data_IF_603252585415
#
_entry.id   IF_603252585415
#
_cell.length_a   1.000
_cell.length_b   1.000
_cell.length_c   1.000
_cell.angle_alpha   90.00
_cell.angle_beta   90.00
_cell.angle_gamma   90.00
#
_symmetry.space_group_name_H-M   'P 1'
#
loop_
_entity.id
_entity.type
_entity.pdbx_description
1 polymer ?
#
# COMPACT_ATOMS: atom_id res chain seq x y z
N UNK A 1 -21.18 -3.10 4.30
CA UNK A 1 -19.61 -2.91 5.51
C UNK A 1 -19.75 -4.41 5.86
N UNK A 2 -18.72 -5.18 4.59
CA UNK A 2 -18.63 -6.74 5.34
C UNK A 2 -17.12 -6.43 5.88
N UNK A 3 -17.34 -6.92 7.38
CA UNK A 3 -16.47 -6.95 7.97
C UNK A 3 -15.80 -8.48 7.95
N UNK A 4 -14.14 -8.34 6.94
CA UNK A 4 -13.52 -9.94 6.47
C UNK A 4 -13.15 -10.88 7.91
N UNK A 5 -14.81 -11.16 8.03
CA UNK A 5 -14.70 -12.22 9.52
C UNK A 5 -14.09 -13.81 8.82
N UNK A 6 -12.99 -13.46 7.35
CA UNK A 6 -12.40 -15.09 6.99
C UNK A 6 -10.79 -14.61 6.98
N UNK A 7 -10.40 -13.67 7.30
CA UNK A 7 -9.12 -13.62 7.32
C UNK A 7 -7.92 -13.22 8.53
N UNK A 8 -8.32 -13.80 9.64
CA UNK A 8 -7.83 -13.53 10.84
C UNK A 8 -6.59 -14.20 10.96
N UNK A 9 -6.78 -15.33 10.02
CA UNK A 9 -5.21 -16.08 10.36
C UNK A 9 -4.36 -15.83 9.36
N UNK A 10 -4.30 -15.01 8.57
CA UNK A 10 -3.69 -15.37 6.94
C UNK A 10 -2.47 -13.68 7.03
N UNK A 11 -1.39 -13.59 6.59
CA UNK A 11 -0.50 -12.87 7.02
C UNK A 11 -0.40 -12.03 5.43
N UNK A 12 0.05 -10.93 5.77
CA UNK A 12 0.03 -9.99 4.36
C UNK A 12 0.91 -10.28 3.33
N UNK A 13 0.67 -10.08 2.35
CA UNK A 13 1.77 -9.93 0.86
C UNK A 13 1.83 -9.46 0.19
N UNK A 14 3.10 -9.07 -0.37
CA UNK A 14 3.18 -7.85 -1.33
C UNK A 14 2.77 -8.36 -2.93
N UNK A 15 1.82 -7.81 -3.73
CA UNK A 15 1.78 -8.04 -5.19
C UNK A 15 1.35 -6.77 -5.44
N UNK A 16 2.86 -6.17 -6.50
CA UNK A 16 3.06 -5.45 -7.14
C UNK A 16 2.14 -3.71 -6.42
N UNK A 17 2.05 -2.85 -6.83
CA UNK A 17 2.17 -1.81 -5.46
C UNK A 17 0.62 -2.26 -4.70
N UNK A 18 0.13 -3.12 -4.18
CA UNK A 18 -1.01 -3.54 -3.62
C UNK A 18 -0.43 -4.24 -2.15
N UNK A 19 -0.56 -4.43 -0.92
CA UNK A 19 -1.01 -5.01 0.35
C UNK A 19 -2.17 -6.14 -0.24
N UNK A 20 -1.68 -7.33 0.41
CA UNK A 20 -2.90 -8.38 -0.16
C UNK A 20 -3.26 -9.32 1.42
N UNK A 21 -4.21 -9.71 1.88
CA UNK A 21 -4.56 -10.52 2.74
C UNK A 21 -5.24 -11.38 1.97
N UNK A 22 -4.95 -12.83 1.96
CA UNK A 22 -5.80 -13.74 1.13
C UNK A 22 -5.64 -13.46 -0.78
N UNK A 23 -7.14 -13.07 -0.94
CA UNK A 23 -7.13 -12.27 -2.24
C UNK A 23 -7.78 -11.07 -2.38
N UNK A 24 -8.28 -10.80 -0.62
CA UNK A 24 -8.37 -9.45 -1.40
C UNK A 24 -7.44 -8.51 -0.89
N UNK A 25 -7.55 -6.88 -1.42
CA UNK A 25 -6.17 -6.11 -1.35
C UNK A 25 -6.64 -5.43 0.08
N UNK A 26 -5.31 -5.10 1.07
CA UNK A 26 -5.46 -4.30 2.56
C UNK A 26 -5.29 -2.91 1.89
N UNK A 27 -6.03 -2.16 2.15
CA UNK A 27 -5.74 -0.53 2.07
C UNK A 27 -5.54 -0.18 3.49
N UNK A 28 -4.21 0.38 4.02
CA UNK A 28 -3.80 0.46 5.40
C UNK A 28 -3.73 1.70 5.94
N UNK A 29 -5.62 1.46 6.78
CA UNK A 29 -5.97 2.52 7.23
C UNK A 29 -5.35 2.98 9.17
N UNK A 30 -4.33 3.42 9.14
CA UNK A 30 -3.74 3.09 10.46
C UNK A 30 -3.57 4.55 11.80
N UNK A 31 -3.02 4.27 12.83
CA UNK A 31 -2.20 5.01 12.88
C UNK A 31 -1.55 4.99 13.94
N UNK A 32 -0.67 5.59 14.81
CA UNK A 32 1.09 5.49 15.34
C UNK A 32 -0.13 5.15 16.72
N UNK A 33 0.40 4.16 17.76
CA UNK A 33 0.40 3.62 18.86
C UNK A 33 1.58 3.61 20.03
N UNK A 34 1.75 4.53 20.64
CA UNK A 34 2.67 4.93 21.57
C UNK A 34 3.88 6.00 20.89
N UNK A 35 4.37 6.07 21.20
CA UNK A 35 5.56 5.36 22.68
C UNK A 35 5.18 6.12 23.44
N UNK A 36 4.76 5.15 24.70
CA UNK A 36 4.43 5.23 26.32
C UNK A 36 5.61 5.33 26.89
N UNK A 37 5.21 5.31 28.33
CA UNK A 37 6.46 5.51 29.65
C UNK A 37 6.87 4.07 29.75
N UNK A 38 7.99 3.97 29.71
CA UNK A 38 9.04 2.37 30.40
C UNK A 38 8.71 2.48 31.66
N UNK A 39 8.25 0.51 31.63
CA UNK A 39 8.43 0.29 33.11
C UNK A 39 9.72 -0.47 33.59
N UNK A 40 10.32 -0.88 34.72
CA UNK A 40 11.66 -0.76 35.46
C UNK A 40 12.57 -1.04 34.50
N UNK A 41 11.57 -2.21 33.71
CA UNK A 41 12.45 -3.19 32.60
C UNK A 41 12.56 -2.65 31.38
N UNK A 42 12.51 -1.32 31.20
CA UNK A 42 12.57 -0.66 29.83
C UNK A 42 11.69 -0.96 28.95
N UNK A 43 10.83 -2.01 29.20
CA UNK A 43 9.88 -1.72 28.12
C UNK A 43 8.21 -1.17 28.28
N UNK A 44 7.62 -0.99 27.23
CA UNK A 44 6.85 0.03 26.98
C UNK A 44 5.43 -0.09 28.40
N UNK A 45 4.98 0.46 29.05
CA UNK A 45 4.10 0.45 29.99
C UNK A 45 3.01 0.18 29.32
N UNK A 46 1.98 -0.52 29.11
CA UNK A 46 0.77 -1.13 28.44
C UNK A 46 0.02 -1.72 29.28
N UNK A 47 -1.18 -0.91 29.98
CA UNK A 47 -2.53 -1.37 30.65
C UNK A 47 -2.91 -1.76 29.77
N UNK A 48 -3.49 -3.66 30.18
CA UNK A 48 -4.37 -4.14 29.39
C UNK A 48 -6.05 -3.85 28.96
N UNK A 49 -6.41 -2.97 30.06
CA UNK A 49 -7.94 -2.69 30.12
C UNK A 49 -7.61 -1.08 28.99
N UNK A 50 -6.89 -0.14 29.02
CA UNK A 50 -6.59 0.94 28.17
C UNK A 50 -6.45 0.05 26.77
N UNK A 51 -5.37 -1.03 26.34
CA UNK A 51 -4.92 -1.11 25.35
C UNK A 51 -6.27 -1.66 24.82
N UNK A 52 -7.06 -2.31 25.50
CA UNK A 52 -8.70 -3.07 24.83
C UNK A 52 -9.68 -1.96 24.54
N UNK A 53 -9.86 -1.10 25.01
CA UNK A 53 -10.52 0.42 25.10
C UNK A 53 -10.09 0.96 23.82
N UNK A 54 -9.01 1.05 23.89
CA UNK A 54 -8.51 2.22 22.91
C UNK A 54 -8.28 0.96 21.29
N UNK A 55 -8.18 -0.47 21.14
CA UNK A 55 -8.18 -0.99 20.33
C UNK A 55 -9.58 -1.14 19.44
N UNK A 56 -10.91 -1.67 20.52
CA UNK A 56 -12.41 -1.33 19.97
C UNK A 56 -12.55 0.27 19.93
N UNK A 57 -12.09 0.68 20.18
CA UNK A 57 -12.10 2.57 19.82
C UNK A 57 -12.04 2.99 18.00
N UNK A 58 -10.73 2.37 18.15
CA UNK A 58 -10.03 2.32 16.78
C UNK A 58 -10.42 1.63 16.03
N UNK A 59 -11.48 0.30 15.75
CA UNK A 59 -12.16 -0.66 14.82
C UNK A 59 -13.32 0.29 14.76
N UNK A 60 -14.18 0.56 15.94
CA UNK A 60 -15.20 1.32 15.55
C UNK A 60 -14.72 2.49 14.71
N UNK A 61 -13.88 3.12 14.13
CA UNK A 61 -13.67 4.19 13.76
C UNK A 61 -13.19 4.07 12.23
N UNK A 62 -13.05 2.35 11.97
CA UNK A 62 -12.62 1.95 10.39
C UNK A 62 -11.27 1.77 10.73
N UNK A 63 -10.32 2.12 11.92
CA UNK A 63 -8.68 1.97 11.56
C UNK A 63 -8.38 0.32 11.41
N UNK A 64 -7.84 -0.41 10.98
CA UNK A 64 -7.25 -1.55 10.49
C UNK A 64 -6.09 -1.77 10.97
N UNK A 65 -5.19 -0.77 11.24
CA UNK A 65 -3.90 -1.06 11.78
C UNK A 65 -3.14 -0.12 12.54
N UNK A 66 -2.63 -0.54 13.40
CA UNK A 66 -1.39 0.70 14.59
C UNK A 66 -0.28 0.21 13.83
N UNK A 67 0.77 0.92 13.90
CA UNK A 67 2.37 1.07 14.03
C UNK A 67 2.76 1.35 15.44
N UNK A 68 3.77 0.67 16.16
CA UNK A 68 4.64 1.05 17.27
C UNK A 68 6.10 1.28 17.13
N UNK A 69 6.63 1.81 17.86
CA UNK A 69 8.09 2.52 17.48
C UNK A 69 8.67 0.63 18.38
N UNK A 70 8.32 0.39 19.22
CA UNK A 70 9.20 -0.90 20.11
C UNK A 70 8.00 -2.13 19.66
N UNK A 71 9.16 -3.26 19.67
CA UNK A 71 8.58 -4.54 20.07
C UNK A 71 7.16 -4.94 21.11
N UNK A 72 6.13 -5.08 20.46
CA UNK A 72 4.92 -5.20 21.04
C UNK A 72 5.10 -6.49 21.96
N UNK A 73 4.61 -6.31 23.49
CA UNK A 73 4.07 -8.25 23.49
C UNK A 73 3.36 -8.82 23.05
N UNK A 74 3.59 -10.11 23.07
CA UNK A 74 2.39 -11.14 22.20
C UNK A 74 1.10 -10.97 22.64
N UNK A 75 0.63 -10.57 23.54
CA UNK A 75 -0.91 -10.23 24.33
C UNK A 75 -1.16 -9.40 23.47
N UNK A 76 -0.53 -8.20 23.62
CA UNK A 76 -0.87 -6.91 22.51
C UNK A 76 -1.41 -7.18 21.03
N UNK A 77 -0.36 -7.79 20.48
CA UNK A 77 -0.61 -8.45 19.01
C UNK A 77 -2.15 -9.32 19.09
N UNK A 78 -1.79 -10.21 19.88
CA UNK A 78 -3.25 -11.04 20.18
C UNK A 78 -4.75 -9.95 20.24
N UNK A 79 -4.50 -9.15 20.92
CA UNK A 79 -5.36 -7.96 21.40
C UNK A 79 -5.75 -7.21 19.83
N UNK A 80 -4.54 -7.05 18.94
CA UNK A 80 -5.04 -6.19 17.94
C UNK A 80 -5.54 -7.12 16.62
N UNK A 81 -5.41 -8.50 17.03
CA UNK A 81 -6.10 -9.53 15.83
C UNK A 81 -7.38 -9.63 16.39
N UNK A 82 -7.37 -9.73 17.67
CA UNK A 82 -9.25 -9.50 17.81
C UNK A 82 -9.88 -8.33 17.92
N UNK A 83 -9.41 -7.64 17.70
CA UNK A 83 -9.62 -6.27 16.95
C UNK A 83 -9.54 -5.81 15.57
N UNK A 84 -9.16 -6.72 14.76
CA UNK A 84 -9.19 -7.01 12.92
C UNK A 84 -7.76 -5.76 12.93
N UNK A 85 -7.10 -5.45 13.82
CA UNK A 85 -6.22 -4.77 13.68
C UNK A 85 -4.59 -5.55 13.33
N UNK A 86 -4.05 -4.85 12.24
CA UNK A 86 -2.29 -5.09 12.01
C UNK A 86 -1.44 -4.23 12.61
N UNK A 87 -0.50 -4.89 12.31
CA UNK A 87 0.40 -4.16 13.36
C UNK A 87 2.12 -3.95 12.65
N UNK A 88 2.46 -2.75 12.46
CA UNK A 88 3.65 -2.18 11.88
C UNK A 88 4.38 -2.02 13.28
N UNK A 89 5.37 -3.27 13.35
CA UNK A 89 6.08 -3.51 14.28
C UNK A 89 7.70 -2.68 14.13
N UNK A 90 8.11 -1.59 15.00
CA UNK A 90 8.91 -0.71 15.34
C UNK A 90 9.78 -1.73 15.70
N UNK A 91 11.47 -1.62 15.31
CA UNK A 91 12.38 -2.35 15.98
C UNK A 91 13.52 -1.21 16.44
N UNK A 92 13.42 -0.88 17.43
CA UNK A 92 14.34 -0.01 17.74
C UNK A 92 15.64 -0.15 18.07
N UNK A 93 16.53 0.93 17.68
CA UNK A 93 17.78 0.93 18.16
C UNK A 93 18.87 2.36 17.54
N UNK A 94 19.71 2.55 18.34
CA UNK A 94 20.47 3.63 18.20
C UNK A 94 20.59 4.10 16.77
N UNK A 95 19.60 4.74 16.19
CA UNK A 95 19.75 5.28 14.80
C UNK A 95 20.01 6.88 14.91
N UNK A 96 20.21 7.69 15.61
CA UNK A 96 20.52 8.95 16.03
C UNK A 96 22.02 9.03 16.15
N UNK A 97 22.87 8.17 16.55
CA UNK A 97 24.02 8.26 16.63
C UNK A 97 25.51 7.53 15.37
N UNK A 98 26.61 8.17 16.18
CA UNK A 98 27.37 7.35 14.70
C UNK A 98 27.62 5.61 15.02
N UNK A 99 26.42 4.94 14.44
CA UNK A 99 26.33 3.61 15.12
C UNK A 99 27.10 2.30 13.74
N UNK A 100 27.81 3.07 13.19
CA UNK A 100 28.85 1.85 12.73
C UNK A 100 30.09 2.10 12.71
N UNK A 101 30.70 3.28 13.26
CA UNK A 101 32.02 3.54 14.08
C UNK A 101 32.51 2.40 15.05
N UNK A 102 31.44 1.58 15.77
CA UNK A 102 31.58 0.81 16.30
C UNK A 102 31.24 -0.55 16.14
N UNK A 103 32.01 -1.82 15.89
CA UNK A 103 31.35 -3.26 14.90
C UNK A 103 30.95 -4.09 16.36
N UNK A 104 31.04 -3.72 17.69
CA UNK A 104 30.18 -4.32 18.59
C UNK A 104 28.75 -4.03 18.56
N UNK A 105 28.93 -2.45 18.92
CA UNK A 105 27.43 -2.17 18.50
C UNK A 105 26.28 -2.48 17.08
N UNK A 106 27.55 -2.14 15.82
CA UNK A 106 26.72 -2.32 14.59
C UNK A 106 26.30 -4.59 14.76
N UNK A 107 26.99 -5.08 15.69
CA UNK A 107 26.23 -6.32 15.73
C UNK A 107 24.95 -6.43 16.84
N UNK A 108 25.21 -5.97 17.98
CA UNK A 108 24.26 -5.51 18.96
C UNK A 108 23.02 -5.04 18.16
N UNK A 109 22.54 -4.36 17.27
CA UNK A 109 21.73 -3.50 16.74
C UNK A 109 20.88 -5.06 16.06
N UNK A 110 21.96 -5.67 15.27
CA UNK A 110 21.48 -6.69 13.78
C UNK A 110 20.98 -7.91 15.09
N UNK A 111 21.63 -7.94 16.38
CA UNK A 111 20.81 -9.07 17.07
C UNK A 111 19.62 -8.45 17.86
N UNK A 112 19.28 -7.51 18.23
CA UNK A 112 18.10 -7.03 19.05
C UNK A 112 17.04 -6.89 17.76
N UNK A 113 17.25 -6.26 15.92
CA UNK A 113 16.28 -6.34 15.02
C UNK A 113 15.79 -8.29 14.88
N UNK A 114 16.99 -9.17 15.23
CA UNK A 114 16.96 -10.55 15.36
C UNK A 114 16.00 -11.05 15.97
N UNK A 115 16.28 -10.62 17.40
CA UNK A 115 15.43 -10.87 18.57
C UNK A 115 13.88 -10.40 18.65
N UNK A 116 13.51 -8.70 18.03
CA UNK A 116 12.26 -8.33 17.92
C UNK A 116 11.61 -9.12 17.21
N UNK A 117 12.38 -8.84 16.01
CA UNK A 117 11.38 -10.41 14.53
C UNK A 117 11.26 -11.54 15.39
N UNK A 118 12.00 -12.66 15.96
CA UNK A 118 11.53 -13.61 16.27
C UNK A 118 10.45 -13.68 17.20
N UNK A 119 10.45 -12.36 18.35
CA UNK A 119 8.96 -12.36 19.48
C UNK A 119 7.69 -12.10 18.46
N UNK A 120 7.56 -12.06 17.43
CA UNK A 120 6.13 -11.46 16.51
C UNK A 120 6.28 -12.40 15.58
N UNK A 121 7.63 -13.34 15.25
CA UNK A 121 7.59 -14.27 14.35
C UNK A 121 6.28 -15.19 13.83
N UNK A 122 5.94 -14.88 12.61
CA UNK A 122 4.08 -15.63 12.09
C UNK A 122 3.21 -15.48 12.72
N UNK A 123 2.60 -14.20 13.51
CA UNK A 123 2.17 -13.64 14.27
C UNK A 123 0.93 -13.03 13.33
N UNK A 124 -0.26 -13.25 13.02
CA UNK A 124 -1.48 -13.31 11.67
C UNK A 124 -1.60 -11.33 12.04
N UNK A 125 -1.63 -10.97 13.13
CA UNK A 125 -1.53 -9.36 13.31
C UNK A 125 -0.22 -8.50 12.70
N UNK A 126 0.82 -9.51 12.52
CA UNK A 126 2.05 -8.79 12.13
C UNK A 126 1.58 -8.08 10.73
N UNK A 127 1.73 -6.72 10.71
CA UNK A 127 1.86 -6.56 8.84
C UNK A 127 2.94 -6.20 8.63
N UNK A 128 4.02 -5.53 8.69
CA UNK A 128 5.25 -5.46 8.35
C UNK A 128 5.91 -5.24 10.07
N UNK A 129 7.37 -5.25 9.57
CA UNK A 129 8.62 -4.76 10.32
C UNK A 129 9.34 -4.16 9.88
N UNK A 130 9.98 -2.60 10.57
CA UNK A 130 10.11 -1.61 10.34
C UNK A 130 11.88 -1.41 11.09
N UNK A 131 12.60 -1.72 10.05
CA UNK A 131 14.09 -2.01 10.83
C UNK A 131 14.92 -0.55 11.17
N UNK A 132 14.35 0.36 11.02
CA UNK A 132 14.59 1.30 11.15
C UNK A 132 13.73 2.74 11.07
N UNK A 133 13.70 4.05 11.56
CA UNK A 133 13.39 4.92 10.94
C UNK A 133 13.92 6.38 11.43
N UNK A 134 14.18 7.22 10.07
CA UNK A 134 14.66 7.97 9.68
C UNK A 134 16.09 8.37 10.34
N UNK A 135 16.44 7.68 9.91
CA UNK A 135 18.29 8.13 10.27
C UNK A 135 18.71 9.25 9.45
N UNK A 136 18.91 10.62 11.09
CA UNK A 136 19.20 11.27 10.39
C UNK A 136 19.98 11.97 9.13
N UNK A 137 19.84 12.36 7.95
CA UNK A 137 20.05 13.24 7.35
C UNK A 137 21.96 13.27 7.44
N UNK A 138 22.55 13.75 8.95
CA UNK A 138 23.98 14.51 9.29
C UNK A 138 24.98 12.77 9.95
N UNK A 139 24.28 12.01 9.95
CA UNK A 139 24.38 10.64 10.15
C UNK A 139 24.80 9.65 8.59
N UNK A 140 23.83 9.56 7.61
CA UNK A 140 23.70 9.34 6.18
C UNK A 140 24.91 10.10 5.82
N UNK A 141 25.18 11.65 5.49
CA UNK A 141 26.02 12.37 5.15
C UNK A 141 27.64 11.70 5.43
N UNK A 142 27.97 11.52 7.39
CA UNK A 142 28.82 11.10 7.52
C UNK A 142 29.57 9.62 7.40
N UNK A 143 28.95 8.76 6.88
CA UNK A 143 29.26 7.73 6.58
C UNK A 143 29.07 7.15 4.78
N UNK A 144 28.48 8.11 3.91
CA UNK A 144 28.20 8.00 2.84
C UNK A 144 26.61 7.19 2.55
N UNK A 145 25.84 7.66 1.57
CA UNK A 145 24.70 6.94 1.52
C UNK A 145 24.48 4.77 1.50
N UNK A 146 25.89 4.79 0.41
CA UNK A 146 26.03 3.48 0.12
C UNK A 146 26.31 2.44 1.27
N UNK A 147 27.12 3.32 2.46
CA UNK A 147 27.64 2.45 3.54
C UNK A 147 26.25 1.94 4.46
N UNK A 148 25.37 3.28 4.43
CA UNK A 148 24.10 3.23 4.97
C UNK A 148 23.04 2.11 4.61
N UNK A 149 22.96 2.23 3.68
CA UNK A 149 22.02 1.30 2.52
C UNK A 149 22.63 -0.22 2.78
N UNK A 150 24.12 -0.59 2.61
CA UNK A 150 24.48 -1.96 2.96
C UNK A 150 24.06 -2.63 4.15
N UNK A 151 24.12 -1.65 5.05
CA UNK A 151 24.02 -1.66 6.82
C UNK A 151 22.07 -2.00 6.74
N UNK A 152 21.41 -1.47 6.29
CA UNK A 152 20.03 -1.45 6.09
C UNK A 152 20.02 -2.80 5.38
N UNK A 153 20.31 -3.06 4.22
CA UNK A 153 20.54 -4.56 3.63
C UNK A 153 20.47 -5.70 4.48
N UNK A 154 21.53 -5.56 5.44
CA UNK A 154 21.93 -6.30 6.31
C UNK A 154 20.67 -6.81 7.54
N UNK A 155 20.08 -5.81 7.63
CA UNK A 155 19.19 -5.59 8.89
C UNK A 155 17.96 -6.23 8.19
N UNK A 156 17.60 -5.73 7.04
CA UNK A 156 16.79 -6.66 5.90
C UNK A 156 16.85 -8.20 6.61
N UNK A 157 18.40 -8.54 5.87
CA UNK A 157 18.29 -9.99 5.44
C UNK A 157 18.29 -10.86 7.02
N UNK A 158 19.15 -10.10 8.26
CA UNK A 158 18.69 -10.01 9.66
C UNK A 158 17.36 -10.62 9.84
N UNK A 159 16.04 -9.98 9.39
CA UNK A 159 14.88 -9.99 9.80
C UNK A 159 14.20 -11.04 9.08
N UNK A 160 15.14 -11.19 7.98
CA UNK A 160 13.86 -12.15 6.66
C UNK A 160 14.43 -13.56 6.97
N UNK A 161 15.80 -13.65 8.06
CA UNK A 161 16.36 -14.99 8.50
C UNK A 161 15.79 -15.09 9.59
N UNK A 162 14.20 -14.64 10.31
CA UNK A 162 14.22 -14.92 11.44
C UNK A 162 12.69 -15.30 10.82
N UNK A 163 11.97 -14.28 9.86
CA UNK A 163 10.39 -14.39 9.46
C UNK A 163 10.47 -14.22 7.87
N UNK A 164 11.07 -15.36 7.33
CA UNK A 164 10.92 -15.38 5.72
C UNK A 164 9.52 -14.74 5.11
N UNK A 165 8.56 -15.09 5.78
CA UNK A 165 7.06 -14.78 5.43
C UNK A 165 6.57 -12.88 5.68
N UNK A 166 7.32 -12.61 6.98
CA UNK A 166 7.04 -11.57 7.45
C UNK A 166 7.65 -10.24 6.35
N UNK A 167 6.71 -9.50 6.18
CA UNK A 167 7.44 -8.10 5.40
C UNK A 167 7.89 -7.36 5.96
N UNK A 168 9.00 -6.84 5.17
CA UNK A 168 9.99 -6.00 5.72
C UNK A 168 10.01 -4.42 5.34
N UNK A 169 10.24 -3.24 6.17
CA UNK A 169 10.42 -1.93 5.55
C UNK A 169 11.50 -1.68 6.32
N UNK A 170 11.75 0.00 5.93
CA UNK A 170 12.51 0.94 6.44
C UNK A 170 11.77 2.02 6.45
N UNK A 171 11.37 3.12 7.51
CA UNK A 171 10.27 4.52 7.60
C UNK A 171 11.34 5.27 7.22
N UNK A 172 11.42 6.02 5.67
CA UNK A 172 12.61 7.31 5.67
C UNK A 172 11.92 8.39 5.58
N UNK A 173 12.37 9.19 5.32
CA UNK A 173 11.55 10.97 5.57
C UNK A 173 12.22 11.72 4.21
N UNK A 174 11.81 12.99 3.77
CA UNK A 174 12.21 13.74 2.63
C UNK A 174 13.36 13.85 2.71
N UNK A 175 14.16 13.98 4.21
CA UNK A 175 16.07 14.90 4.02
C UNK A 175 17.07 13.50 3.43
N UNK A 176 16.37 12.32 3.30
CA UNK A 176 16.98 10.96 3.04
C UNK A 176 16.42 10.53 2.39
N UNK A 177 15.57 11.04 1.08
CA UNK A 177 15.00 10.71 -0.24
C UNK A 177 15.50 9.56 -1.09
N UNK A 178 17.15 10.04 -1.01
CA UNK A 178 17.71 9.20 -2.21
C UNK A 178 18.79 7.94 -1.56
N UNK A 179 18.49 7.33 -0.25
CA UNK A 179 18.54 6.15 -0.52
C UNK A 179 17.91 5.17 -0.85
N UNK A 180 18.77 4.41 -1.73
CA UNK A 180 18.53 3.30 -2.76
C UNK A 180 18.26 2.10 -1.31
N UNK A 181 16.94 1.55 -1.85
CA UNK A 181 16.60 0.56 -1.09
C UNK A 181 15.51 -0.75 -1.15
N UNK A 182 16.72 -1.19 -2.46
CA UNK A 182 15.52 -2.18 -3.30
C UNK A 182 15.12 -3.53 -3.05
N UNK A 183 15.53 -4.11 -2.02
CA UNK A 183 15.25 -5.26 -1.20
C UNK A 183 13.91 -4.99 0.01
N UNK A 184 13.56 -4.13 0.27
CA UNK A 184 12.42 -3.87 0.96
C UNK A 184 11.19 -3.92 0.37
N UNK A 185 10.26 -4.72 1.26
CA UNK A 185 8.79 -5.19 0.41
C UNK A 185 7.97 -4.13 -0.09
N UNK A 186 8.09 -3.19 0.75
CA UNK A 186 7.33 -1.91 0.98
C UNK A 186 7.80 -0.73 0.85
N UNK A 187 7.68 0.32 0.54
CA UNK A 187 8.35 1.76 0.42
C UNK A 187 7.50 2.68 1.73
N UNK A 188 8.22 2.53 2.87
CA UNK A 188 7.53 3.50 3.72
C UNK A 188 8.31 4.99 3.86
N UNK A 189 7.23 6.41 4.23
CA UNK A 189 7.57 7.57 4.71
C UNK A 189 6.92 8.28 5.22
N UNK A 190 7.86 9.03 6.42
CA UNK A 190 7.13 10.10 7.40
C UNK A 190 6.64 11.35 6.36
N UNK A 191 5.84 11.93 6.20
CA UNK A 191 5.33 13.40 5.44
C UNK A 191 4.95 14.07 6.08
N UNK A 192 5.48 15.13 6.46
CA UNK A 192 4.47 16.41 7.58
C UNK A 192 4.59 18.02 6.33
N UNK A 193 3.78 17.49 5.26
CA UNK A 193 3.40 18.44 4.47
C UNK A 193 2.65 18.70 4.80
N UNK A 194 2.55 20.95 4.81
CA UNK A 194 0.64 21.14 5.15
C UNK A 194 0.47 21.97 3.98
N UNK A 195 0.52 21.49 2.32
CA UNK A 195 -0.06 22.18 1.23
C UNK A 195 -0.29 20.69 0.76
N UNK A 196 -2.08 20.84 0.25
CA UNK A 196 -2.11 19.28 -0.25
C UNK A 196 -1.69 19.87 -1.78
N UNK A 197 -1.24 20.53 -2.20
CA UNK A 197 -0.54 20.60 -3.69
C UNK A 197 0.81 20.39 -3.67
N UNK A 198 1.60 20.47 -2.62
CA UNK A 198 3.13 20.11 -2.18
C UNK A 198 3.15 18.54 -1.79
N UNK A 199 1.95 17.81 -1.23
CA UNK A 199 1.61 16.68 -1.09
C UNK A 199 1.87 15.55 -1.63
N UNK A 200 0.92 16.18 -3.15
CA UNK A 200 0.13 15.48 -4.15
C UNK A 200 1.42 15.47 -5.25
N UNK A 201 2.38 16.54 -5.27
CA UNK A 201 3.34 16.31 -6.06
C UNK A 201 4.33 15.66 -5.16
N UNK A 202 4.70 15.99 -4.01
CA UNK A 202 5.66 14.91 -3.20
C UNK A 202 5.15 13.35 -3.74
N UNK A 203 4.27 13.17 -3.55
CA UNK A 203 3.65 11.75 -3.63
C UNK A 203 4.05 11.43 -5.03
N UNK A 204 3.73 12.31 -6.12
CA UNK A 204 4.45 11.33 -7.22
C UNK A 204 5.52 11.13 -7.58
N UNK A 205 6.46 11.97 -7.20
CA UNK A 205 7.77 11.62 -7.03
C UNK A 205 8.50 10.56 -6.01
N UNK A 206 7.25 10.27 -5.32
CA UNK A 206 7.88 9.39 -4.11
C UNK A 206 7.06 7.44 -4.51
N UNK A 207 6.06 8.11 -5.21
CA UNK A 207 5.61 6.74 -6.71
C UNK A 207 6.22 6.11 -7.24
N UNK A 208 7.52 6.92 -7.87
CA UNK A 208 8.51 7.07 -8.93
C UNK A 208 9.64 6.17 -8.38
N UNK A 209 10.01 6.25 -7.57
CA UNK A 209 11.07 5.82 -6.30
C UNK A 209 10.40 4.75 -5.77
N UNK A 210 8.82 4.01 -5.40
CA UNK A 210 8.80 3.22 -5.11
C UNK A 210 8.65 2.28 -6.24
N UNK A 211 8.80 2.43 -7.30
CA UNK A 211 8.50 1.54 -8.59
C UNK A 211 7.11 0.56 -8.44
N UNK A 212 7.53 -0.44 -8.50
CA UNK A 212 6.52 -1.45 -8.28
C UNK A 212 5.75 -2.16 -6.68
N UNK A 213 6.16 -1.49 -6.02
CA UNK A 213 6.01 -1.65 -4.54
C UNK A 213 5.11 -0.86 -4.00
N UNK A 214 4.83 -1.36 -2.78
CA UNK A 214 3.45 -0.28 -2.56
C UNK A 214 3.82 0.87 -1.48
N UNK A 215 3.45 1.64 -1.89
CA UNK A 215 3.79 2.87 -0.52
C UNK A 215 2.91 3.11 0.32
N UNK A 216 3.19 3.44 1.24
CA UNK A 216 3.08 3.69 2.74
C UNK A 216 3.24 4.99 3.33
N UNK A 217 2.20 5.84 3.59
CA UNK A 217 2.68 6.92 4.61
C UNK A 217 2.87 6.71 6.14
N UNK A 218 4.07 6.13 6.64
CA UNK A 218 4.06 5.83 7.95
C UNK A 218 3.63 7.20 9.29
N UNK A 219 3.54 7.69 8.60
CA UNK A 219 2.88 9.31 9.18
C UNK A 219 2.80 9.94 8.63
N UNK A 220 1.57 10.92 8.61
CA UNK A 220 0.90 12.12 8.25
C UNK A 220 0.45 12.63 9.50
N UNK A 221 0.41 13.78 9.94
CA UNK A 221 -0.02 14.60 10.95
C UNK A 221 0.25 16.21 10.85
N UNK A 222 -0.56 16.96 11.92
CA UNK A 222 -0.70 18.34 12.35
C UNK A 222 -1.06 17.83 13.70
N UNK A 223 0.35 19.11 14.80
CA UNK A 223 0.01 19.38 16.01
C UNK A 223 -1.13 20.26 16.14
N UNK A 224 -2.33 19.56 17.02
CA UNK A 224 -3.39 20.92 17.21
C UNK A 224 -2.60 21.69 18.47
N UNK A 225 -1.76 21.73 19.44
CA UNK A 225 -1.55 22.75 20.12
C UNK A 225 -1.31 23.64 19.62
N UNK A 226 -0.39 23.27 18.22
CA UNK A 226 -0.04 25.18 18.26
C UNK A 226 -1.42 25.42 16.86
N UNK A 227 -1.74 24.48 16.37
CA UNK A 227 -2.94 24.79 14.87
C UNK A 227 -4.04 25.21 15.41
N UNK A 228 -4.61 23.93 16.68
CA UNK A 228 -5.92 24.56 16.55
C UNK A 228 -6.35 22.88 16.19
N UNK A 229 -7.59 22.69 16.52
CA UNK A 229 -8.32 20.88 16.51
C UNK A 229 -8.87 21.27 15.23
N UNK A 230 -9.60 22.51 14.73
CA UNK A 230 -10.12 22.49 13.58
C UNK A 230 -9.71 22.12 12.47
N UNK A 231 -7.75 22.88 12.76
CA UNK A 231 -6.94 22.92 11.28
C UNK A 231 -6.58 21.41 11.69
N UNK A 232 -6.07 20.50 12.51
CA UNK A 232 -5.76 19.36 12.45
C UNK A 232 -6.99 18.38 11.84
N UNK A 233 -8.01 19.00 12.28
CA UNK A 233 -9.02 17.66 11.74
C UNK A 233 -9.28 18.02 9.75
N UNK A 234 -9.53 19.22 9.53
CA UNK A 234 -9.07 19.41 7.88
C UNK A 234 -7.76 18.85 7.46
N UNK A 235 -6.52 18.93 8.11
CA UNK A 235 -5.43 18.79 7.59
C UNK A 235 -5.21 17.16 7.39
N UNK A 236 -5.48 16.44 8.90
CA UNK A 236 -6.18 15.16 8.16
C UNK A 236 -6.93 14.49 7.02
N UNK A 237 -7.81 15.11 7.46
CA UNK A 237 -9.08 15.07 6.16
C UNK A 237 -8.40 14.69 4.87
N UNK A 238 -7.77 15.74 4.33
CA UNK A 238 -7.34 16.37 3.13
C UNK A 238 -5.71 15.15 2.83
N UNK A 239 -4.86 15.19 3.67
CA UNK A 239 -3.88 14.47 3.72
C UNK A 239 -4.25 13.14 3.12
N UNK A 240 -4.83 12.27 4.19
CA UNK A 240 -5.57 11.21 3.79
C UNK A 240 -6.27 10.64 2.21
N UNK A 241 -6.78 11.61 1.96
CA UNK A 241 -7.56 11.38 0.57
C UNK A 241 -6.63 11.75 -0.55
N UNK A 242 -5.76 12.71 -0.50
CA UNK A 242 -4.72 13.06 -1.28
C UNK A 242 -3.62 11.68 -1.42
N UNK A 243 -3.19 11.39 0.00
CA UNK A 243 -2.49 9.61 -0.20
C UNK A 243 -3.19 8.29 -1.11
N UNK A 244 -4.34 8.56 -1.03
CA UNK A 244 -5.37 7.45 -1.24
C UNK A 244 -5.16 7.58 -2.99
N UNK A 245 -5.47 9.09 -2.95
CA UNK A 245 -5.65 9.40 -4.76
C UNK A 245 -4.11 9.52 -5.56
N UNK A 246 -3.19 9.66 -4.43
CA UNK A 246 -1.99 9.37 -5.43
C UNK A 246 -1.37 7.78 -5.62
N UNK A 247 -2.53 7.11 -4.77
CA UNK A 247 -2.17 5.32 -5.39
C UNK A 247 -1.48 4.79 -3.74
N UNK A 248 -1.56 5.52 -2.98
CA UNK A 248 -0.46 5.38 -1.41
C UNK A 248 -1.43 3.56 -0.80
N UNK A 249 -0.82 3.02 -0.82
CA UNK A 249 -1.53 1.83 -0.39
C UNK A 249 -1.80 1.67 1.34
N UNK A 250 -1.72 2.59 1.55
CA UNK A 250 -2.30 3.19 3.12
C UNK A 250 -1.41 4.78 3.56
N UNK A 251 -2.14 4.56 5.11
CA UNK A 251 -1.03 5.76 5.83
C UNK A 251 -1.53 5.37 7.14
N UNK A 252 -0.81 5.96 8.33
CA UNK A 252 -0.58 5.90 9.49
C UNK A 252 -0.86 7.31 10.09
N UNK A 253 -1.92 7.92 10.55
CA UNK A 253 -1.80 8.90 11.54
C UNK A 253 -1.17 9.10 12.34
N UNK A 254 -0.69 9.69 12.26
CA UNK A 254 0.34 10.08 14.00
C UNK A 254 0.13 11.36 14.94
N UNK A 255 -1.08 10.95 16.10
CA UNK A 255 -0.70 9.93 16.52
C UNK A 255 -2.02 9.72 17.03
N UNK A 256 -2.37 8.20 17.59
CA UNK A 256 -4.06 7.74 18.65
C UNK A 256 -4.23 9.13 19.42
N UNK A 257 -3.06 9.05 20.53
CA UNK A 257 -3.57 10.04 21.68
C UNK A 257 -2.38 10.83 22.02
N UNK A 258 -2.64 12.13 22.77
CA UNK A 258 -1.52 13.42 22.47
C UNK A 258 -0.92 13.03 24.15
N UNK A 259 -0.79 12.10 25.05
CA UNK A 259 0.15 11.09 25.66
C UNK A 259 1.17 10.30 24.64
N UNK A 260 2.00 10.93 24.94
CA UNK A 260 3.58 10.69 24.22
C UNK A 260 5.22 10.88 25.27
N UNK A 261 5.71 9.67 25.58
CA UNK A 261 6.66 9.51 26.33
C UNK A 261 8.77 9.48 25.30
N UNK A 262 9.33 10.11 25.62
CA UNK A 262 10.61 10.07 24.82
C UNK A 262 11.66 10.30 26.33
N UNK A 263 12.32 9.28 26.08
CA UNK A 263 13.93 9.28 26.81
C UNK A 263 13.48 9.29 28.03
N UNK A 264 12.10 8.26 29.18
CA UNK A 264 11.90 8.51 29.99
C UNK A 264 11.68 9.79 30.59
N UNK A 265 10.75 10.96 29.65
CA UNK A 265 9.97 12.05 29.76
C UNK A 265 8.85 11.76 29.18
N UNK A 266 8.22 12.42 29.55
CA UNK A 266 6.54 13.02 28.83
C UNK A 266 6.40 14.06 27.86
N UNK A 267 6.32 14.12 26.69
CA UNK A 267 6.44 15.49 26.23
C UNK A 267 4.93 15.97 25.91
N UNK A 268 4.98 17.50 26.63
CA UNK A 268 3.91 18.26 27.03
C UNK A 268 3.13 18.86 26.17
N UNK A 269 4.04 19.25 25.05
CA UNK A 269 4.26 20.45 24.19
C UNK A 269 3.98 20.07 23.08
N UNK A 270 2.79 18.63 22.90
CA UNK A 270 2.85 17.71 21.67
C UNK A 270 1.36 17.49 21.82
N UNK A 271 0.60 17.97 20.63
CA UNK A 271 -0.90 17.34 21.00
C UNK A 271 -1.26 16.94 19.04
N UNK A 272 -0.38 16.04 18.51
CA UNK A 272 -0.58 15.37 17.64
C UNK A 272 -1.93 14.07 17.96
N UNK A 273 -2.27 13.64 18.96
CA UNK A 273 -3.11 12.47 18.91
C UNK A 273 -4.55 13.14 18.45
N UNK A 274 -5.33 11.91 17.72
CA UNK A 274 -6.89 12.08 17.48
C UNK A 274 -7.35 11.79 18.77
N UNK A 275 -7.07 11.79 20.03
CA UNK A 275 -7.53 11.51 20.80
C UNK A 275 -6.51 12.49 21.71
N UNK A 276 -7.53 13.21 23.08
CA UNK A 276 -7.04 13.24 24.37
C UNK A 276 -5.84 12.74 25.09
N UNK A 277 -4.65 12.79 25.65
CA UNK A 277 -4.04 12.57 26.80
C UNK A 277 -4.98 11.21 27.65
N UNK A 278 -6.36 11.57 27.81
CA UNK A 278 -7.50 11.05 28.27
C UNK A 278 -8.48 10.00 27.97
N UNK A 279 -7.68 9.95 26.45
CA UNK A 279 -9.03 8.95 25.67
C UNK A 279 -10.22 9.84 24.65
N UNK A 280 -9.98 10.89 24.87
CA UNK A 280 -11.28 11.65 24.47
C UNK A 280 -11.00 11.87 23.26
N UNK A 281 -12.09 11.63 21.97
CA UNK A 281 -12.20 12.14 20.98
C UNK A 281 -11.99 13.78 20.79
N UNK A 282 -11.26 13.71 19.61
CA UNK A 282 -10.52 15.06 19.55
C UNK A 282 -11.94 15.61 18.09
N UNK A 283 -12.00 16.59 17.43
CA UNK A 283 -12.19 16.78 16.07
C UNK A 283 -11.84 15.92 15.09
N UNK A 284 -10.78 15.84 15.71
CA UNK A 284 -9.71 14.69 14.47
C UNK A 284 -9.87 13.19 13.92
N UNK A 285 -10.85 13.09 15.10
CA UNK A 285 -10.77 11.47 15.18
C UNK A 285 -12.05 11.37 14.40
N UNK A 286 -13.18 12.31 14.09
CA UNK A 286 -14.03 12.10 13.17
C UNK A 286 -13.79 12.23 11.90
N UNK A 287 -12.97 13.08 11.91
CA UNK A 287 -12.62 13.25 10.36
C UNK A 287 -11.70 12.38 9.72
N UNK A 288 -11.15 11.79 10.17
CA UNK A 288 -9.98 10.80 10.28
C UNK A 288 -11.02 9.25 9.92
N UNK A 289 -12.24 9.31 10.29
CA UNK A 289 -13.04 7.97 10.48
C UNK A 289 -13.74 8.08 8.77
N UNK A 290 -14.15 9.42 8.56
CA UNK A 290 -14.77 9.90 7.57
C UNK A 290 -14.03 9.81 5.95
N UNK A 291 -12.70 10.38 6.05
CA UNK A 291 -11.80 10.24 5.18
C UNK A 291 -11.53 8.94 4.55
N UNK A 292 -11.41 8.31 5.95
CA UNK A 292 -10.86 6.66 5.84
C UNK A 292 -12.39 5.83 5.20
N UNK A 293 -13.52 6.32 5.33
CA UNK A 293 -14.32 5.17 5.41
C UNK A 293 -14.50 5.78 3.63
N UNK A 294 -14.32 6.74 2.85
CA UNK A 294 -14.49 7.25 1.88
C UNK A 294 -13.29 7.04 0.46
N UNK A 295 -12.24 6.43 1.78
CA UNK A 295 -10.91 5.84 0.27
C UNK A 295 -10.39 4.21 -0.04
N UNK A 296 -10.08 3.77 -0.37
CA UNK A 296 -9.70 4.51 -2.02
C UNK A 296 -11.00 5.12 -2.88
N UNK A 297 -12.32 4.53 -2.70
CA UNK A 297 -13.35 4.78 -3.80
C UNK A 297 -14.69 4.78 -2.56
N UNK A 298 -14.90 5.98 -2.52
CA UNK A 298 -16.15 6.63 -2.22
C UNK A 298 -17.45 5.55 -2.28
N UNK A 299 -18.24 5.01 -1.13
CA UNK A 299 -19.43 4.37 -1.08
C UNK A 299 -20.36 5.02 -1.82
N UNK A 300 -20.21 6.12 -2.38
CA UNK A 300 -21.19 6.88 -2.75
C UNK A 300 -20.72 6.72 -4.79
N UNK A 301 -19.82 6.22 -4.75
CA UNK A 301 -19.51 6.34 -6.44
C UNK A 301 -20.15 6.10 -7.35
N UNK A 302 -20.76 6.74 -8.34
CA UNK A 302 -21.72 6.58 -9.34
C UNK A 302 -21.10 5.65 -9.91
N UNK A 303 -21.65 4.33 -10.32
CA UNK A 303 -20.69 3.41 -11.15
C UNK A 303 -21.54 3.50 -12.72
N UNK A 304 -20.62 4.30 -13.47
CA UNK A 304 -20.86 4.62 -15.08
C UNK A 304 -20.68 3.33 -16.00
N UNK A 305 -21.60 2.95 -16.52
CA UNK A 305 -21.62 1.75 -17.52
C UNK A 305 -20.36 1.93 -18.44
N UNK A 306 -19.77 0.64 -18.12
CA UNK A 306 -18.09 0.29 -18.86
C UNK A 306 -18.03 -0.85 -19.97
N UNK A 307 -18.05 -0.31 -21.69
CA UNK A 307 -18.07 -1.22 -22.09
C UNK A 307 -16.13 -1.32 -22.07
N UNK A 308 -15.86 -3.06 -21.67
CA UNK A 308 -14.84 -3.60 -22.00
C UNK A 308 -14.66 -4.29 -23.29
N UNK A 309 -13.47 -4.08 -24.12
CA UNK A 309 -13.13 -4.12 -25.87
C UNK A 309 -11.88 -5.31 -25.67
N UNK A 310 -11.87 -6.19 -25.96
CA UNK A 310 -11.19 -7.37 -25.63
C UNK A 310 -10.68 -7.17 -27.69
N UNK A 311 -10.06 -7.35 -28.10
CA UNK A 311 -9.25 -7.43 -29.83
C UNK A 311 -8.13 -8.98 -30.03
N UNK A 312 -8.80 -9.66 -30.21
CA UNK A 312 -7.46 -11.07 -30.32
C UNK A 312 -7.64 -11.40 -31.79
N UNK A 313 -6.28 -11.65 -32.04
CA UNK A 313 -5.83 -12.82 -33.76
C UNK A 313 -5.48 -13.66 -33.04
N UNK A 314 -5.57 -14.73 -33.30
CA UNK A 314 -4.81 -15.91 -32.95
C UNK A 314 -4.14 -16.22 -31.79
N UNK A 315 -5.20 -15.64 -30.49
CA UNK A 315 -5.04 -15.37 -29.41
C UNK A 315 -4.95 -16.97 -28.61
N UNK A 316 -5.78 -18.10 -28.75
CA UNK A 316 -5.75 -18.98 -28.20
C UNK A 316 -4.74 -19.39 -26.64
N UNK A 317 -4.06 -19.02 -26.87
CA UNK A 317 -2.59 -19.49 -25.81
C UNK A 317 -3.26 -18.47 -24.48
N UNK A 318 -3.73 -17.15 -24.62
CA UNK A 318 -3.61 -15.75 -23.63
C UNK A 318 -5.03 -15.75 -23.39
N UNK A 319 -6.21 -15.64 -24.79
CA UNK A 319 -7.50 -15.00 -23.99
C UNK A 319 -8.26 -15.69 -23.20
N UNK A 320 -7.71 -17.26 -22.71
CA UNK A 320 -8.64 -17.73 -21.67
C UNK A 320 -8.21 -16.86 -20.31
N UNK A 321 -7.17 -17.14 -20.33
CA UNK A 321 -6.34 -16.12 -18.61
C UNK A 321 -7.08 -14.78 -19.01
N UNK A 322 -7.30 -14.07 -20.14
CA UNK A 322 -7.84 -12.32 -20.03
C UNK A 322 -9.31 -12.99 -19.98
N UNK A 323 -10.02 -13.70 -20.18
CA UNK A 323 -11.31 -13.80 -20.57
C UNK A 323 -11.86 -14.35 -18.62
N UNK A 324 -11.03 -15.25 -17.81
CA UNK A 324 -11.35 -15.06 -16.97
C UNK A 324 -10.90 -14.30 -15.71
N UNK A 325 -10.16 -13.39 -16.07
CA UNK A 325 -9.97 -12.04 -15.40
C UNK A 325 -11.05 -11.16 -15.08
N UNK A 326 -11.75 -11.32 -16.53
CA UNK A 326 -12.46 -10.15 -16.78
C UNK A 326 -14.05 -10.34 -16.19
N UNK A 327 -14.34 -12.13 -16.19
CA UNK A 327 -15.23 -12.79 -15.30
C UNK A 327 -15.47 -12.27 -13.53
N UNK A 328 -14.02 -12.34 -13.28
CA UNK A 328 -13.73 -11.69 -11.53
C UNK A 328 -13.61 -10.22 -11.38
N UNK A 329 -14.04 -9.75 -12.42
CA UNK A 329 -14.27 -8.14 -11.85
C UNK A 329 -15.11 -7.81 -11.14
N UNK A 330 -14.93 -6.87 -10.22
CA UNK A 330 -15.51 -6.20 -9.01
C UNK A 330 -16.13 -5.02 -9.82
N UNK A 331 -17.17 -5.12 -10.65
CA UNK A 331 -17.77 -3.74 -10.37
C UNK A 331 -19.50 -4.18 -11.58
N UNK A 332 -20.30 -3.27 -10.89
CA UNK A 332 -21.61 -3.67 -11.06
C UNK A 332 -22.57 -3.34 -12.16
N UNK A 333 -21.50 -2.65 -13.42
CA UNK A 333 -22.22 -2.23 -14.19
C UNK A 333 -21.33 -2.14 -15.74
N UNK A 334 -20.94 -3.44 -16.49
CA UNK A 334 -20.06 -3.30 -17.25
C UNK A 334 -20.47 -4.24 -18.66
N UNK A 335 -19.98 -4.48 -19.63
CA UNK A 335 -20.44 -5.22 -20.52
C UNK A 335 -18.75 -5.60 -21.25
N UNK A 336 -18.77 -6.92 -21.93
CA UNK A 336 -17.69 -7.41 -22.25
C UNK A 336 -17.96 -7.57 -24.01
N UNK A 337 -17.11 -6.79 -24.87
CA UNK A 337 -17.13 -7.08 -26.37
C UNK A 337 -15.93 -7.72 -27.02
N UNK A 338 -15.66 -8.86 -27.49
CA UNK A 338 -14.30 -9.00 -27.92
C UNK A 338 -14.72 -9.74 -29.51
N UNK A 339 -13.87 -9.03 -29.90
CA UNK A 339 -13.62 -8.71 -31.33
C UNK A 339 -12.52 -9.85 -31.89
N UNK A 340 -12.83 -10.87 -32.42
CA UNK A 340 -12.03 -11.63 -33.27
C UNK A 340 -11.74 -11.25 -34.45
N UNK A 341 -10.18 -10.65 -34.90
CA UNK A 341 -10.03 -10.20 -36.14
C UNK A 341 -9.44 -11.29 -37.18
N UNK A 342 -11.04 -12.19 -37.43
CA UNK A 342 -10.17 -13.41 -38.61
C UNK A 342 -9.08 -14.19 -38.19
N UNK A 343 -9.25 -14.47 -36.73
CA UNK A 343 -8.37 -15.94 -35.91
C UNK A 343 -8.96 -17.41 -37.15
N UNK A 344 -7.83 -18.27 -37.10
CA UNK A 344 -7.92 -19.64 -37.50
C UNK A 344 -7.64 -20.54 -36.53
N UNK A 345 -7.31 -20.27 -35.41
CA UNK A 345 -7.19 -21.44 -34.26
C UNK A 345 -8.23 -21.27 -33.53
N UNK A 346 -8.17 -21.77 -32.11
CA UNK A 346 -9.32 -21.93 -31.38
C UNK A 346 -9.86 -20.49 -31.19
N UNK A 347 -9.27 -19.38 -30.86
CA UNK A 347 -9.83 -18.36 -30.31
C UNK A 347 -11.25 -18.12 -30.32
N UNK A 348 -12.18 -18.02 -31.24
CA UNK A 348 -13.58 -17.81 -31.69
C UNK A 348 -14.59 -18.58 -30.61
N UNK A 349 -14.04 -19.92 -30.80
CA UNK A 349 -14.51 -21.35 -29.60
C UNK A 349 -14.05 -20.55 -28.71
N UNK A 350 -13.08 -20.12 -27.83
CA UNK A 350 -12.60 -19.47 -26.61
C UNK A 350 -13.52 -18.15 -26.45
N UNK A 351 -13.60 -17.52 -26.96
CA UNK A 351 -14.63 -16.57 -26.75
C UNK A 351 -15.57 -16.78 -26.59
N UNK A 352 -16.72 -17.43 -27.53
CA UNK A 352 -18.09 -17.86 -27.54
C UNK A 352 -18.55 -18.91 -26.10
N UNK A 353 -16.98 -19.84 -25.18
CA UNK A 353 -17.51 -20.40 -24.22
C UNK A 353 -17.30 -19.52 -23.01
N UNK A 354 -17.23 -18.69 -23.60
CA UNK A 354 -17.74 -17.69 -21.92
C UNK A 354 -18.45 -16.45 -21.59
N UNK A 355 -19.61 -16.83 -22.89
CA UNK A 355 -20.88 -16.43 -22.49
C UNK A 355 -20.97 -14.70 -22.97
N UNK A 356 -19.45 -14.06 -23.47
CA UNK A 356 -19.03 -12.29 -23.61
C UNK A 356 -20.16 -12.76 -24.90
N UNK A 357 -19.80 -10.74 -25.29
CA UNK A 357 -20.84 -10.48 -26.72
C UNK A 357 -19.22 -10.79 -28.09
N UNK A 358 -19.36 -11.27 -28.99
CA UNK A 358 -18.30 -11.87 -29.76
C UNK A 358 -18.73 -11.50 -30.99
N UNK A 359 -17.68 -10.27 -31.88
CA UNK A 359 -17.61 -10.16 -32.74
C UNK A 359 -16.88 -10.61 -33.73
N UNK A 360 -17.49 -11.62 -34.67
CA UNK A 360 -16.52 -11.86 -36.12
C UNK A 360 -16.30 -10.87 -36.98
N UNK A 361 -14.69 -10.50 -37.18
CA UNK A 361 -14.45 -9.56 -38.43
C UNK A 361 -13.45 -10.06 -38.89
N UNK A 362 -13.58 -9.42 -40.15
CA UNK A 362 -12.11 -10.17 -41.28
C UNK A 362 -10.66 -9.68 -40.74
N UNK A 363 -9.78 -10.16 -40.78
CA UNK A 363 -8.87 -9.42 -40.39
C UNK A 363 -8.20 -8.56 -41.12
N UNK A 364 -8.03 -7.56 -40.85
CA UNK A 364 -8.05 -5.99 -41.28
C UNK A 364 -6.92 -5.51 -40.11
N UNK A 365 -6.36 -6.13 -38.75
CA UNK A 365 -5.52 -5.18 -37.96
C UNK A 365 -5.96 -5.09 -36.65
N UNK A 366 -5.49 -4.70 -35.94
CA UNK A 366 -5.90 -4.51 -34.10
C UNK A 366 -6.80 -2.93 -34.53
N UNK A 367 -5.77 -1.99 -34.98
CA UNK A 367 -6.83 -1.01 -35.12
C UNK A 367 -8.60 -0.76 -35.82
N UNK A 368 -8.57 -1.44 -36.61
CA UNK A 368 -9.85 -1.90 -37.46
C UNK A 368 -10.66 -2.76 -36.37
N UNK A 369 -10.05 -3.93 -35.62
CA UNK A 369 -10.81 -4.54 -34.64
C UNK A 369 -11.34 -3.53 -33.44
N UNK A 370 -10.15 -2.68 -32.95
CA UNK A 370 -10.43 -1.26 -32.02
C UNK A 370 -12.17 -0.59 -32.03
N UNK A 371 -12.00 -0.23 -33.59
CA UNK A 371 -12.63 0.58 -34.24
C UNK A 371 -14.17 -0.21 -34.32
N UNK A 372 -14.19 -1.44 -34.37
CA UNK A 372 -15.16 -2.68 -34.70
C UNK A 372 -15.80 -2.83 -33.04
N UNK A 373 -15.34 -2.95 -32.44
CA UNK A 373 -15.71 -3.18 -31.13
C UNK A 373 -15.94 -1.46 -30.41
N UNK A 374 -15.63 -0.70 -30.92
CA UNK A 374 -16.09 0.90 -30.23
C UNK A 374 -17.25 0.77 -30.94
N UNK A 375 -18.09 0.99 -31.91
CA UNK A 375 -18.91 0.71 -32.83
C UNK A 375 -20.10 0.00 -32.24
N UNK A 376 -19.81 -1.01 -31.29
CA UNK A 376 -20.64 -2.25 -30.34
C UNK A 376 -20.50 -1.40 -29.05
N UNK A 377 -19.75 -0.82 -28.50
CA UNK A 377 -20.24 -0.21 -27.16
C UNK A 377 -20.85 0.92 -26.86
N UNK A 378 -21.74 0.53 -25.70
CA UNK A 378 -22.99 0.80 -25.30
C UNK A 378 -22.59 1.68 -24.05
N UNK A 379 -21.10 1.84 -23.99
CA UNK A 379 -20.65 2.20 -22.05
C UNK A 379 -20.53 3.50 -22.17
N UNK A 380 -20.50 4.43 -20.94
CA UNK A 380 -19.74 6.06 -21.10
C UNK A 380 -18.56 5.86 -20.94
N UNK A 381 -18.08 4.97 -20.81
CA UNK A 381 -16.27 4.66 -20.77
C UNK A 381 -16.32 3.16 -21.65
N UNK A 382 -15.19 3.74 -22.53
CA UNK A 382 -15.09 2.37 -23.24
C UNK A 382 -13.40 1.97 -22.91
N UNK A 383 -13.25 0.70 -22.00
CA UNK A 383 -11.66 0.12 -21.68
C UNK A 383 -11.19 -0.66 -22.72
N UNK A 384 -10.23 -0.61 -22.86
CA UNK A 384 -9.53 -1.57 -24.06
C UNK A 384 -8.61 -2.04 -23.42
N UNK A 385 -8.50 -3.35 -23.63
CA UNK A 385 -7.39 -4.56 -23.14
C UNK A 385 -6.97 -5.42 -23.83
N UNK A 386 -5.77 -5.62 -23.88
CA UNK A 386 -4.86 -6.99 -24.73
C UNK A 386 -5.43 -8.69 -24.06
N UNK A 387 -5.74 -9.15 -25.31
CA UNK A 387 -5.99 -10.70 -24.94
C UNK A 387 -4.91 -11.50 -24.45
N UNK A 388 -3.59 -10.80 -23.84
CA UNK A 388 -2.67 -10.95 -23.11
C UNK A 388 -2.80 -10.76 -21.86
N UNK A 389 -3.17 -9.86 -21.74
CA UNK A 389 -3.35 -9.36 -20.27
C UNK A 389 -4.60 -9.76 -19.43
N UNK A 390 -4.46 -10.18 -18.14
CA UNK A 390 -5.17 -10.21 -17.05
C UNK A 390 -5.85 -8.92 -16.28
N UNK A 391 -7.05 -8.38 -16.12
CA UNK A 391 -7.24 -7.53 -15.54
C UNK A 391 -7.06 -7.62 -13.80
N UNK A 392 -6.56 -6.54 -13.02
CA UNK A 392 -7.16 -6.75 -11.72
C UNK A 392 -8.76 -6.81 -11.34
N UNK A 393 -9.28 -7.23 -10.67
CA UNK A 393 -9.99 -7.29 -9.86
C UNK A 393 -11.44 -6.10 -9.92
N UNK A 394 -10.24 -4.95 -9.34
CA UNK A 394 -10.51 -3.81 -9.27
C UNK A 394 -10.42 -2.63 -10.20
N UNK A 395 -9.91 -3.13 -11.28
CA UNK A 395 -8.95 -2.27 -12.71
C UNK A 395 -10.57 -1.29 -12.99
N UNK A 396 -11.94 -2.03 -13.05
CA UNK A 396 -12.97 -0.97 -13.57
C UNK A 396 -13.56 0.26 -12.84
N UNK A 397 -13.29 0.18 -11.59
CA UNK A 397 -13.34 1.07 -10.20
C UNK A 397 -12.19 1.83 -10.22
N UNK A 398 -11.46 1.70 -10.46
CA UNK A 398 -10.33 2.75 -10.29
C UNK A 398 -10.60 3.69 -11.66
N UNK A 399 -10.80 2.95 -12.76
CA UNK A 399 -10.75 3.52 -14.00
C UNK A 399 -12.01 4.50 -13.82
N UNK A 400 -13.67 4.09 -13.52
CA UNK A 400 -14.49 5.23 -12.97
C UNK A 400 -14.51 6.38 -11.96
N UNK A 401 -13.50 5.62 -10.91
CA UNK A 401 -12.83 7.05 -9.99
C UNK A 401 -12.42 8.03 -10.97
N UNK A 402 -11.49 7.63 -11.36
CA UNK A 402 -10.31 8.65 -11.93
C UNK A 402 -11.49 8.97 -13.01
N UNK A 403 -12.13 8.94 -14.16
CA UNK A 403 -13.07 9.86 -15.09
C UNK A 403 -14.09 10.32 -14.16
N UNK A 404 -14.31 10.00 -13.05
CA UNK A 404 -15.37 11.03 -12.03
C UNK A 404 -14.55 11.92 -11.70
N UNK A 405 -13.51 11.74 -10.81
CA UNK A 405 -12.80 12.98 -10.20
C UNK A 405 -11.76 13.72 -10.91
N UNK A 406 -11.53 13.57 -12.34
CA UNK A 406 -10.85 14.36 -13.11
C UNK A 406 -11.44 14.66 -14.10
N UNK A 407 -10.67 16.03 -15.38
CA UNK A 407 -11.29 15.82 -16.56
C UNK A 407 -10.19 15.33 -17.27
N UNK A 408 -9.98 14.21 -17.24
CA UNK A 408 -9.32 13.18 -18.26
C UNK A 408 -10.35 12.60 -18.85
N UNK A 409 -9.65 12.58 -20.18
CA UNK A 409 -10.62 12.26 -21.67
C UNK A 409 -10.08 10.99 -21.93
N UNK A 410 -8.38 10.77 -21.62
CA UNK A 410 -8.08 8.97 -21.77
C UNK A 410 -7.49 8.87 -20.93
N UNK A 411 -7.14 7.32 -20.14
CA UNK A 411 -5.98 6.84 -19.52
C UNK A 411 -5.94 5.88 -19.94
N UNK A 412 -4.36 5.45 -19.27
CA UNK A 412 -3.49 4.12 -19.44
C UNK A 412 -3.32 3.94 -18.34
N UNK A 413 -3.26 2.38 -18.25
CA UNK A 413 -2.62 1.79 -17.09
C UNK A 413 -1.39 1.26 -17.14
N UNK A 414 -1.03 0.95 -16.39
CA UNK A 414 0.68 0.26 -16.21
C UNK A 414 0.39 -1.11 -16.70
N UNK A 415 1.04 -1.71 -16.97
CA UNK A 415 1.23 -3.38 -17.36
C UNK A 415 2.27 -3.70 -16.19
N UNK A 416 2.05 -4.29 -15.64
CA UNK A 416 2.38 -5.40 -14.24
C UNK A 416 2.18 -6.74 -15.18
N UNK A 417 3.82 -7.10 -15.22
CA UNK A 417 4.30 -7.86 -15.65
C UNK A 417 4.28 -9.17 -14.37
N UNK A 418 3.11 -9.68 -13.93
CA UNK A 418 3.39 -10.91 -13.09
C UNK A 418 4.30 -11.44 -13.30
N UNK A 419 5.19 -12.55 -12.11
CA UNK A 419 6.20 -13.29 -12.26
C UNK A 419 5.25 -14.39 -12.83
N UNK A 420 4.70 -14.57 -13.09
CA UNK A 420 3.56 -15.93 -13.78
C UNK A 420 4.39 -16.33 -14.86
N UNK A 421 5.17 -15.92 -15.38
CA UNK A 421 5.97 -16.34 -16.56
C UNK A 421 7.79 -16.68 -16.37
N UNK A 422 8.22 -17.05 -15.38
CA UNK A 422 9.74 -17.83 -15.76
C UNK A 422 9.64 -18.51 -17.32
N UNK A 423 8.63 -19.44 -17.77
CA UNK A 423 8.96 -19.96 -18.88
C UNK A 423 8.40 -19.05 -19.99
N UNK A 424 8.11 -17.83 -20.34
CA UNK A 424 8.09 -17.25 -21.37
C UNK A 424 9.06 -15.99 -21.22
N UNK A 425 9.86 -15.91 -21.16
CA UNK A 425 10.74 -14.67 -20.64
C UNK A 425 11.84 -14.85 -21.62
N UNK A 426 11.74 -16.37 -22.15
CA UNK A 426 12.48 -16.38 -23.78
C UNK A 426 12.18 -15.95 -25.39
N UNK A 427 10.44 -15.73 -25.32
CA UNK A 427 9.90 -15.07 -26.49
C UNK A 427 10.25 -13.56 -26.57
N UNK A 428 9.91 -13.20 -25.42
CA UNK A 428 10.12 -11.15 -25.60
C UNK A 428 11.24 -10.39 -26.01
N UNK A 429 12.12 -11.27 -25.39
CA UNK A 429 13.59 -10.96 -26.01
C UNK A 429 14.16 -11.26 -26.94
N UNK A 430 13.49 -12.14 -27.99
CA UNK A 430 14.20 -12.48 -29.11
C UNK A 430 13.68 -12.04 -30.73
N UNK A 431 12.84 -10.34 -30.63
CA UNK A 431 12.63 -9.96 -32.09
C UNK A 431 14.18 -9.13 -31.61
N UNK A 432 15.04 -8.83 -33.02
CA UNK A 432 16.17 -8.02 -33.43
C UNK A 432 14.86 -6.42 -33.63
N UNK A 433 15.45 -5.27 -33.06
CA UNK A 433 14.94 -4.15 -33.36
C UNK A 433 13.54 -3.34 -32.50
N UNK A 434 13.59 -3.81 -31.50
CA UNK A 434 12.48 -3.74 -30.11
C UNK A 434 13.16 -3.30 -28.79
N UNK A 435 13.66 -2.02 -28.65
CA UNK A 435 14.17 -1.61 -27.60
C UNK A 435 12.76 -2.00 -26.48
N UNK A 436 12.95 -2.89 -25.45
CA UNK A 436 11.76 -2.66 -24.36
C UNK A 436 11.38 -1.39 -23.57
N UNK A 437 10.51 -1.08 -23.56
CA UNK A 437 10.39 0.67 -23.14
C UNK A 437 10.07 0.14 -21.39
N UNK A 438 10.69 -0.42 -20.96
CA UNK A 438 10.38 -0.72 -19.76
C UNK A 438 11.75 0.16 -18.53
N UNK A 439 11.92 1.28 -19.44
CA UNK A 439 12.96 1.96 -18.92
C UNK A 439 12.61 3.93 -19.00
N UNK A 440 11.20 3.75 -18.90
CA UNK A 440 11.02 5.65 -19.37
C UNK A 440 9.36 5.15 -19.09
N UNK A 441 8.82 5.78 -17.56
CA UNK A 441 7.72 6.48 -16.96
C UNK A 441 8.14 5.69 -15.40
#
# INVERSE_FOLDING_TARGET
MSIIRGACGVRPRVQGKFIFVGDEKLYVRGVTYGTFRLDEDGNENHDPQVVEQDFALMAANGLNAIRTYTVPPSWLLDAAQQHGLRVMVGLPWEQHIAFLDDKKRARAIEERVRKGVRACAGHPAVLCYAIGNEIPASIVRWYGHGRVEQYLERLYQAAKAEDPEGLVTYVNYPSTEYLQLPFVDLVCFNVYLESQENLAAYLARLQNLAGNRPLVLAEIGLDSHRNGEDVQARTLDWQIRTAFAAGCAGSFVFAWTDEWSRGGHDIEDWDFGITTRARQPKLALAAVREAYSEVPFSPDLSYPRISVIVCSYNGQRTLHDCLDGLLQLDYPNFEVIVVDDGSTDLTMTIASEHGFNVIRAENRGLSQARNTGLGAATGEIVAYIDDDARPDRQWLTYLAAAFLTTNHVGMGGAKHCSSWRRAHRRLCCQRPGWSCPCSAF
#
